data_IF_036793132773
#
_entry.id   IF_036793132773
#
_cell.length_a   1.000
_cell.length_b   1.000
_cell.length_c   1.000
_cell.angle_alpha   90.00
_cell.angle_beta   90.00
_cell.angle_gamma   90.00
#
_symmetry.space_group_name_H-M   'P 1'
#
loop_
_entity.id
_entity.type
_entity.pdbx_description
1 polymer ?
#
# COMPACT_ATOMS: atom_id res chain seq x y z
N UNK A 1 16.73 16.52 3.90
CA UNK A 1 15.71 16.87 4.90
C UNK A 1 14.65 17.57 3.98
N UNK A 2 13.26 17.81 4.83
CA UNK A 2 12.03 18.24 4.10
C UNK A 2 12.25 19.58 3.53
N UNK A 3 12.79 20.31 4.26
CA UNK A 3 12.93 22.21 3.89
C UNK A 3 13.87 21.57 2.05
N UNK A 4 15.16 21.00 2.46
CA UNK A 4 15.76 20.66 1.31
C UNK A 4 14.42 20.00 -0.44
N UNK A 5 13.30 19.45 -0.05
CA UNK A 5 12.52 18.98 -0.76
C UNK A 5 11.72 20.19 -1.36
N UNK A 6 11.18 20.73 -0.68
CA UNK A 6 10.53 21.96 -0.53
C UNK A 6 11.47 23.31 -1.32
N UNK A 7 12.23 23.42 -0.85
CA UNK A 7 13.55 24.38 -1.21
C UNK A 7 13.63 23.98 -2.89
N UNK A 8 13.49 22.75 -3.39
CA UNK A 8 14.20 22.07 -4.58
C UNK A 8 12.77 22.45 -5.59
N UNK A 9 11.58 21.82 -4.87
CA UNK A 9 10.58 21.53 -5.51
C UNK A 9 9.70 23.31 -5.62
N UNK A 10 10.15 24.21 -5.41
CA UNK A 10 9.76 25.44 -5.34
C UNK A 10 10.35 25.95 -6.78
N UNK A 11 11.67 26.10 -6.59
CA UNK A 11 12.42 26.35 -7.55
C UNK A 11 12.06 25.94 -9.10
N UNK A 12 11.57 24.50 -9.00
CA UNK A 12 11.52 23.86 -10.20
C UNK A 12 10.16 24.29 -10.39
N UNK A 13 9.33 24.38 -9.71
CA UNK A 13 7.56 24.97 -10.46
C UNK A 13 8.06 26.17 -10.77
N UNK A 14 9.02 27.42 -10.15
CA UNK A 14 8.85 28.80 -10.52
C UNK A 14 9.33 28.60 -11.79
N UNK A 15 10.21 27.93 -11.83
CA UNK A 15 11.31 28.01 -13.44
C UNK A 15 9.62 27.36 -14.57
N UNK A 16 9.16 26.45 -14.24
CA UNK A 16 8.21 25.61 -14.76
C UNK A 16 6.90 26.67 -15.62
N UNK A 17 7.04 27.44 -14.56
CA UNK A 17 5.61 28.66 -14.59
C UNK A 17 6.30 29.56 -15.53
N UNK A 18 7.65 30.28 -15.67
CA UNK A 18 7.79 30.65 -16.38
C UNK A 18 7.95 30.25 -18.23
N UNK A 19 8.20 29.04 -18.34
CA UNK A 19 8.58 28.59 -19.62
C UNK A 19 7.39 27.79 -19.81
N UNK A 20 6.90 27.38 -19.32
CA UNK A 20 5.35 26.37 -20.12
C UNK A 20 4.31 27.15 -20.92
N UNK A 21 3.66 27.12 -21.67
CA UNK A 21 2.55 27.71 -22.37
C UNK A 21 1.00 27.54 -21.67
N UNK A 22 0.13 28.20 -21.29
CA UNK A 22 -0.71 28.06 -21.03
C UNK A 22 -2.13 27.10 -21.84
N UNK A 23 -2.60 26.26 -21.44
CA UNK A 23 -2.65 25.32 -19.98
C UNK A 23 -1.62 24.52 -20.29
N UNK A 24 -0.39 24.49 -18.97
CA UNK A 24 0.26 23.58 -18.69
C UNK A 24 0.44 22.47 -17.06
N UNK A 25 0.34 21.43 -17.06
CA UNK A 25 0.14 21.08 -15.23
C UNK A 25 1.85 21.63 -15.22
N UNK A 26 1.92 22.16 -14.12
CA UNK A 26 3.04 21.99 -13.31
C UNK A 26 3.65 22.00 -11.98
N UNK A 27 2.60 21.26 -11.81
CA UNK A 27 2.71 20.03 -11.07
C UNK A 27 1.63 19.00 -10.39
N UNK A 28 2.17 18.20 -10.45
CA UNK A 28 0.95 16.53 -10.19
C UNK A 28 1.32 16.39 -8.39
N UNK A 29 0.42 15.82 -7.92
CA UNK A 29 0.93 15.07 -6.63
C UNK A 29 1.38 14.28 -6.24
N UNK A 30 2.63 13.75 -5.40
CA UNK A 30 3.33 12.60 -5.49
C UNK A 30 2.55 11.17 -5.29
N UNK A 31 2.52 10.72 -6.19
CA UNK A 31 2.30 9.21 -5.80
C UNK A 31 1.82 8.86 -4.70
N UNK A 32 1.99 6.92 -4.03
CA UNK A 32 2.23 6.70 -2.97
C UNK A 32 3.53 5.99 -2.63
N UNK A 33 4.05 5.69 -3.67
CA UNK A 33 5.20 5.60 -3.67
C UNK A 33 6.58 6.58 -3.72
N UNK A 34 6.00 7.66 -4.67
CA UNK A 34 6.82 8.74 -4.10
C UNK A 34 6.98 9.51 -2.48
N UNK A 35 5.57 9.44 -2.18
CA UNK A 35 5.48 9.95 -0.60
C UNK A 35 5.93 9.21 0.53
N UNK A 36 6.01 7.72 0.03
CA UNK A 36 6.59 6.96 0.90
C UNK A 36 8.54 7.11 0.83
N UNK A 37 9.32 7.44 0.09
CA UNK A 37 10.23 7.99 -0.28
C UNK A 37 10.42 9.29 0.60
N UNK A 38 9.85 9.66 0.42
CA UNK A 38 9.68 11.52 1.47
C UNK A 38 9.10 11.41 2.45
N UNK A 39 8.07 10.87 3.43
CA UNK A 39 7.72 11.01 4.67
C UNK A 39 8.57 9.79 5.27
N UNK A 40 8.58 8.44 4.56
CA UNK A 40 8.84 7.34 5.56
C UNK A 40 10.78 7.01 5.56
N UNK A 41 11.07 7.53 4.38
CA UNK A 41 12.78 7.52 4.65
C UNK A 41 13.73 8.04 5.43
N UNK A 42 14.52 7.37 6.05
CA UNK A 42 15.36 7.75 6.88
C UNK A 42 16.43 7.22 7.12
N UNK A 43 17.47 7.83 7.52
CA UNK A 43 18.85 7.67 7.64
C UNK A 43 19.12 6.28 8.25
N UNK A 44 18.24 5.86 8.94
CA UNK A 44 18.44 4.38 9.78
C UNK A 44 18.24 3.32 8.55
N UNK A 45 17.05 3.77 7.37
CA UNK A 45 16.94 2.75 6.48
C UNK A 45 17.64 2.06 5.22
N UNK A 46 17.63 1.13 5.91
CA UNK A 46 18.74 0.37 4.71
C UNK A 46 18.80 0.30 3.71
N UNK A 47 17.57 -0.31 3.29
CA UNK A 47 17.20 -0.34 1.84
C UNK A 47 15.50 -0.30 1.32
N UNK A 48 15.17 -0.07 0.30
CA UNK A 48 14.22 0.13 -0.26
C UNK A 48 14.23 -1.36 -1.36
N UNK A 49 12.84 -1.93 -1.40
CA UNK A 49 12.82 -3.24 -2.27
C UNK A 49 11.20 -3.24 -2.86
N UNK A 50 11.50 -2.73 -4.05
CA UNK A 50 10.24 -2.15 -5.15
C UNK A 50 10.49 -3.68 -6.06
N UNK A 51 9.23 -4.51 -6.25
CA UNK A 51 9.04 -5.74 -7.14
C UNK A 51 8.38 -5.20 -8.17
N UNK A 52 7.68 -4.25 -8.71
CA UNK A 52 7.49 -3.27 -10.03
C UNK A 52 8.63 -2.81 -10.41
N UNK A 53 9.33 -3.04 -11.88
CA UNK A 53 10.14 -2.59 -12.59
C UNK A 53 9.87 -0.81 -12.47
N UNK A 54 8.60 -0.99 -13.22
CA UNK A 54 8.22 0.52 -13.54
C UNK A 54 7.95 1.69 -12.19
N UNK A 55 7.81 0.98 -11.48
CA UNK A 55 7.52 1.53 -10.15
C UNK A 55 8.93 2.12 -9.19
N UNK A 56 9.84 1.17 -9.91
CA UNK A 56 11.54 0.87 -9.43
C UNK A 56 12.06 2.47 -9.99
N UNK A 57 11.64 2.33 -11.82
CA UNK A 57 11.94 3.67 -12.25
C UNK A 57 11.51 5.06 -11.88
N UNK A 58 10.04 4.86 -11.63
CA UNK A 58 9.59 6.37 -11.05
C UNK A 58 9.81 6.39 -9.88
N UNK A 59 10.55 6.08 -8.88
CA UNK A 59 11.05 5.99 -7.89
C UNK A 59 12.34 6.52 -7.80
N UNK A 60 13.45 5.81 -8.91
CA UNK A 60 14.85 5.93 -8.99
C UNK A 60 14.77 7.98 -9.56
N UNK A 61 13.87 7.70 -10.49
CA UNK A 61 13.85 8.86 -11.28
C UNK A 61 13.40 10.77 -10.17
N UNK A 62 12.40 10.11 -9.34
CA UNK A 62 12.62 10.93 -8.42
C UNK A 62 13.29 11.63 -7.11
N UNK A 63 13.61 10.38 -6.64
CA UNK A 63 15.31 10.29 -6.16
C UNK A 63 16.30 10.99 -6.40
N UNK A 64 16.62 10.70 -8.29
CA UNK A 64 17.91 11.68 -8.48
C UNK A 64 17.52 13.20 -8.59
N UNK A 65 16.03 13.29 -8.53
CA UNK A 65 15.70 14.65 -8.65
C UNK A 65 15.75 15.34 -7.26
N UNK A 66 14.87 14.93 -6.19
CA UNK A 66 14.88 15.68 -5.35
C UNK A 66 15.96 15.04 -3.59
N UNK A 67 16.24 14.17 -3.91
CA UNK A 67 16.85 12.98 -2.55
C UNK A 67 17.75 12.48 -3.05
N UNK A 68 19.12 12.90 -3.49
CA UNK A 68 20.33 11.87 -4.13
C UNK A 68 20.96 11.03 -3.01
N UNK A 69 20.83 10.98 -1.83
CA UNK A 69 20.99 10.45 -0.68
C UNK A 69 20.89 8.66 -0.22
N UNK A 70 19.54 8.21 -1.41
CA UNK A 70 18.74 7.31 -1.09
C UNK A 70 18.45 6.69 -2.31
N UNK A 71 18.86 7.32 -3.39
CA UNK A 71 18.98 6.31 -5.13
C UNK A 71 19.46 5.07 -4.16
N UNK A 72 20.97 4.80 -4.29
CA UNK A 72 21.64 3.77 -4.01
C UNK A 72 20.64 2.86 -2.59
N UNK A 73 19.86 3.29 -2.57
CA UNK A 73 19.13 2.11 -1.18
C UNK A 73 17.97 1.80 -2.14
N UNK A 74 17.44 2.24 -3.21
CA UNK A 74 16.17 1.49 -3.95
C UNK A 74 16.84 0.64 -4.62
N UNK A 75 16.36 -0.73 -4.48
CA UNK A 75 17.00 -1.65 -5.38
C UNK A 75 15.48 -2.89 -5.89
N UNK A 76 15.42 -2.97 -7.41
CA UNK A 76 14.26 -3.52 -7.88
C UNK A 76 14.86 -5.21 -7.10
N UNK A 77 13.49 -6.07 -6.87
CA UNK A 77 13.21 -6.95 -6.26
C UNK A 77 13.05 -7.75 -7.51
N UNK A 78 13.79 -8.23 -8.06
CA UNK A 78 13.33 -9.02 -9.36
C UNK A 78 13.34 -10.57 -9.40
N UNK A 79 12.45 -11.21 -8.25
CA UNK A 79 11.67 -12.21 -7.44
C UNK A 79 12.87 -13.29 -7.30
N UNK A 80 13.18 -13.46 -5.59
CA UNK A 80 13.64 -14.73 -5.13
C UNK A 80 12.47 -15.86 -5.25
N UNK A 81 12.66 -16.66 -4.41
CA UNK A 81 11.26 -18.03 -4.28
C UNK A 81 10.03 -18.03 -3.96
N UNK A 82 9.93 -16.26 -2.98
CA UNK A 82 8.98 -16.07 -2.77
C UNK A 82 8.67 -14.54 -2.87
N UNK A 83 7.34 -13.74 -2.80
CA UNK A 83 6.66 -12.74 -2.98
C UNK A 83 7.24 -11.81 -1.51
N UNK A 84 7.78 -10.46 -2.35
CA UNK A 84 8.36 -9.42 -1.17
C UNK A 84 7.81 -9.25 -0.30
N UNK A 85 6.06 -9.65 0.10
CA UNK A 85 5.20 -8.91 1.20
C UNK A 85 5.36 -10.61 1.90
N UNK A 86 4.98 -11.79 1.43
CA UNK A 86 5.34 -12.98 2.37
C UNK A 86 6.86 -13.39 3.03
N UNK A 87 7.76 -12.93 1.85
CA UNK A 87 8.92 -13.19 2.28
C UNK A 87 9.29 -12.34 3.80
N UNK A 88 8.05 -11.25 3.91
CA UNK A 88 8.70 -10.54 5.43
C UNK A 88 6.99 -10.78 6.22
N UNK A 89 6.51 -11.40 5.99
CA UNK A 89 5.24 -11.89 6.89
C UNK A 89 4.26 -10.53 6.82
N UNK A 90 4.50 -9.40 5.56
CA UNK A 90 3.61 -8.37 5.85
C UNK A 90 2.03 -8.96 4.92
N UNK A 91 1.96 -9.44 4.81
CA UNK A 91 0.62 -9.78 3.85
C UNK A 91 -0.57 -10.46 5.35
N UNK A 92 0.07 -11.04 6.40
CA UNK A 92 -0.82 -11.35 7.06
C UNK A 92 -1.28 -10.42 7.88
N UNK A 93 -0.37 -9.14 8.17
CA UNK A 93 -0.99 -7.84 8.63
C UNK A 93 -1.66 -6.94 7.87
N UNK A 94 -1.87 -6.97 6.51
CA UNK A 94 -2.21 -6.16 5.96
C UNK A 94 -3.57 -7.14 5.80
N UNK A 95 -3.76 -8.51 5.73
CA UNK A 95 -5.37 -9.06 5.99
C UNK A 95 -6.19 -8.67 7.37
N UNK A 96 -5.36 -8.76 8.69
CA UNK A 96 -5.65 -8.40 9.74
C UNK A 96 -5.75 -6.63 9.69
N UNK A 97 -5.39 -5.70 9.10
CA UNK A 97 -5.83 -4.41 8.99
C UNK A 97 -6.93 -3.87 8.03
N UNK A 98 -7.50 -5.19 7.21
CA UNK A 98 -8.55 -4.87 6.54
C UNK A 98 -9.45 -5.28 7.11
N UNK A 99 -9.26 -6.20 8.21
CA UNK A 99 -10.92 -6.70 8.89
C UNK A 99 -11.79 -6.24 9.48
N UNK A 100 -13.25 -6.18 9.42
CA UNK A 100 -14.45 -5.38 10.04
C UNK A 100 -14.08 -4.77 11.01
N UNK A 101 -13.24 -5.22 11.75
CA UNK A 101 -12.70 -4.42 13.26
C UNK A 101 -11.33 -4.15 13.14
N UNK A 102 -10.70 -3.45 12.28
CA UNK A 102 -9.31 -2.81 12.81
C UNK A 102 -8.91 -1.61 12.52
N UNK A 103 -8.26 -0.61 14.11
CA UNK A 103 -8.26 0.93 13.76
C UNK A 103 -7.38 1.07 13.24
N UNK A 104 -7.42 2.03 12.57
CA UNK A 104 -6.91 2.73 11.71
C UNK A 104 -5.57 3.73 11.88
N UNK A 105 -4.79 3.55 11.20
CA UNK A 105 -3.17 4.87 10.87
C UNK A 105 -3.75 6.14 9.86
N UNK A 106 -4.97 6.50 9.72
CA UNK A 106 -5.43 7.52 9.03
C UNK A 106 -6.72 8.21 9.80
N UNK A 107 -5.94 9.79 10.70
CA UNK A 107 -6.71 10.19 11.99
C UNK A 107 -8.35 9.66 11.59
N UNK A 108 -8.49 9.64 13.27
CA UNK A 108 -9.72 9.75 13.93
C UNK A 108 -9.63 9.31 15.50
N UNK A 109 -10.68 9.01 16.25
CA UNK A 109 -10.73 9.06 17.33
C UNK A 109 -10.68 7.06 17.55
N UNK A 110 -9.79 7.09 18.45
CA UNK A 110 -9.78 5.44 18.47
C UNK A 110 -9.94 5.14 19.95
N UNK A 111 -10.66 4.28 20.58
CA UNK A 111 -10.88 3.31 21.53
C UNK A 111 -10.07 2.05 21.59
N UNK A 112 -9.20 2.38 22.51
CA UNK A 112 -8.71 0.82 22.92
C UNK A 112 -8.98 0.14 23.79
N UNK A 113 -9.64 -1.15 23.66
CA UNK A 113 -9.81 -1.81 25.12
C UNK A 113 -8.99 -2.83 25.35
N UNK A 114 -8.13 -2.46 26.13
CA UNK A 114 -7.10 -3.25 27.25
C UNK A 114 -7.69 -4.12 28.29
N UNK A 115 -7.14 -5.52 28.61
CA UNK A 115 -7.59 -5.90 29.47
C UNK A 115 -7.61 -5.25 31.33
N UNK A 116 -8.48 -5.74 32.15
CA UNK A 116 -8.69 -4.70 33.31
C UNK A 116 -7.79 -4.80 34.01
N UNK A 117 -7.43 -3.97 34.50
CA UNK A 117 -6.26 -3.75 35.65
C UNK A 117 -7.09 -2.92 37.11
N UNK A 118 -7.57 -3.72 38.10
CA UNK A 118 -7.54 -3.00 39.61
C UNK A 118 -6.67 -2.09 40.14
N UNK A 119 -5.29 -2.81 39.77
CA UNK A 119 -3.94 -1.70 39.91
C UNK A 119 -3.93 -0.50 39.51
N UNK A 120 -3.91 0.79 39.50
CA UNK A 120 -3.75 2.03 38.96
C UNK A 120 -2.05 2.12 38.50
N UNK A 121 -1.03 1.35 39.17
CA UNK A 121 0.21 1.43 38.69
C UNK A 121 0.35 0.73 37.33
N UNK A 122 -0.40 -0.49 37.17
CA UNK A 122 -0.63 -1.37 35.97
C UNK A 122 -1.04 -0.38 34.74
N UNK A 123 -2.17 0.47 35.10
CA UNK A 123 -2.68 1.37 34.20
C UNK A 123 -2.17 2.19 33.40
N UNK A 124 -0.90 2.83 34.46
CA UNK A 124 -0.14 3.70 34.25
C UNK A 124 1.42 2.94 33.62
N UNK A 125 1.55 2.16 33.69
CA UNK A 125 2.73 1.12 33.17
C UNK A 125 2.47 1.23 31.77
N UNK A 126 1.26 0.41 31.42
CA UNK A 126 0.83 0.13 30.33
C UNK A 126 0.68 1.42 29.08
N UNK A 127 0.07 2.59 29.69
CA UNK A 127 -0.02 4.00 29.01
C UNK A 127 1.09 4.41 28.49
N UNK A 128 2.35 4.30 29.52
CA UNK A 128 3.47 4.89 29.91
C UNK A 128 4.51 4.22 28.31
N UNK A 129 4.34 3.14 28.10
CA UNK A 129 4.71 1.93 27.17
C UNK A 129 4.26 1.95 26.04
N UNK A 130 2.64 2.23 25.95
CA UNK A 130 1.71 2.49 24.88
C UNK A 130 2.20 4.06 24.20
N UNK A 131 2.43 4.93 24.92
CA UNK A 131 2.83 6.35 24.74
C UNK A 131 4.50 6.35 23.85
N UNK A 132 5.01 5.68 24.54
CA UNK A 132 6.51 4.99 24.17
C UNK A 132 6.47 4.49 23.35
N UNK A 133 5.67 3.39 22.55
CA UNK A 133 5.58 2.77 21.31
C UNK A 133 5.20 3.61 20.28
N UNK A 134 4.32 4.45 20.41
CA UNK A 134 3.78 5.83 19.32
C UNK A 134 4.84 6.94 19.10
N UNK A 135 5.39 7.11 20.34
CA UNK A 135 6.56 7.90 19.54
C UNK A 135 7.11 8.30 18.70
N UNK A 136 7.68 6.74 17.94
CA UNK A 136 8.03 6.95 16.56
C UNK A 136 6.98 7.12 15.37
N UNK A 137 5.66 7.41 15.68
CA UNK A 137 4.90 8.38 14.87
C UNK A 137 5.05 9.32 14.47
N UNK A 138 5.17 9.91 13.22
CA UNK A 138 5.48 11.25 12.95
C UNK A 138 4.59 11.95 12.30
N UNK A 139 3.61 11.66 12.82
CA UNK A 139 1.98 11.96 13.01
C UNK A 139 1.40 12.80 14.23
N UNK A 140 0.74 13.83 13.99
CA UNK A 140 0.25 14.26 15.29
C UNK A 140 -0.79 13.41 15.92
N UNK A 141 -0.21 13.27 17.41
CA UNK A 141 -1.16 12.55 18.22
C UNK A 141 -1.61 12.86 19.38
N UNK A 142 -2.60 12.50 19.96
CA UNK A 142 -2.96 12.70 21.66
C UNK A 142 -3.51 11.26 22.31
N UNK A 143 -3.21 10.95 22.91
CA UNK A 143 -3.11 9.63 24.08
C UNK A 143 -3.44 10.08 25.47
N UNK A 144 -4.91 10.09 25.19
CA UNK A 144 -6.17 10.43 26.77
C UNK A 144 -5.63 9.17 27.55
N UNK A 145 -5.94 9.24 29.03
CA UNK A 145 -6.44 8.20 29.72
C UNK A 145 -7.18 6.72 29.83
N UNK A 146 -6.97 6.60 30.63
CA UNK A 146 -8.18 5.47 30.44
C UNK A 146 -9.44 5.89 30.97
N UNK A 147 -10.54 5.79 30.12
CA UNK A 147 -11.88 6.01 30.85
C UNK A 147 -12.27 5.70 31.87
N UNK A 148 -13.75 5.95 32.31
CA UNK A 148 -14.23 5.41 33.86
C UNK A 148 -14.61 3.86 33.45
N UNK A 149 -14.62 3.57 32.11
CA UNK A 149 -15.05 2.28 31.45
C UNK A 149 -13.77 1.23 31.18
N UNK A 150 -13.04 1.40 31.76
CA UNK A 150 -11.23 0.83 31.27
C UNK A 150 -10.94 1.28 30.00
N UNK A 151 -11.36 2.14 28.65
CA UNK A 151 -11.20 1.79 27.52
C UNK A 151 -10.37 3.20 27.32
N UNK A 152 -9.32 3.09 26.40
CA UNK A 152 -8.19 4.29 26.16
C UNK A 152 -8.86 5.61 25.35
N UNK A 153 -8.68 6.36 24.95
CA UNK A 153 -9.01 7.03 24.08
C UNK A 153 -7.80 7.56 23.23
N UNK A 154 -7.03 7.65 22.16
CA UNK A 154 -6.51 8.72 21.01
C UNK A 154 -7.05 9.38 19.86
N UNK A 155 -6.50 10.41 19.46
CA UNK A 155 -6.87 10.69 18.21
C UNK A 155 -5.34 10.72 17.32
N UNK A 156 -5.61 10.77 16.28
CA UNK A 156 -3.97 10.99 15.48
C UNK A 156 -4.72 11.74 14.26
N UNK A 157 -3.64 12.45 14.03
CA UNK A 157 -4.09 13.41 12.41
C UNK A 157 -4.24 12.80 11.46
N UNK A 158 -5.37 12.53 10.77
CA UNK A 158 -5.30 12.43 9.25
C UNK A 158 -4.43 12.96 8.05
N UNK A 159 -3.30 12.11 7.61
CA UNK A 159 -2.47 12.61 7.06
C UNK A 159 -2.50 12.30 5.60
N UNK A 160 -3.51 10.99 5.35
CA UNK A 160 -3.31 10.48 4.01
C UNK A 160 -5.40 9.57 3.95
N UNK A 161 -5.19 9.10 2.79
CA UNK A 161 -6.66 8.21 2.87
C UNK A 161 -6.63 7.20 3.55
N UNK A 162 -7.30 6.53 3.88
CA UNK A 162 -7.32 5.07 4.58
C UNK A 162 -6.88 3.53 3.53
N UNK A 163 -6.02 2.90 3.80
CA UNK A 163 -5.93 1.94 3.22
C UNK A 163 -7.35 1.03 2.50
N UNK A 164 -8.69 1.27 3.28
CA UNK A 164 -10.01 1.12 2.93
C UNK A 164 -10.16 2.19 1.71
N UNK A 165 -9.84 3.24 1.81
CA UNK A 165 -10.32 3.76 0.30
C UNK A 165 -9.65 3.61 -0.22
N UNK A 166 -8.65 3.57 -0.28
CA UNK A 166 -7.52 2.69 -1.73
C UNK A 166 -7.56 2.18 -2.37
N UNK A 167 -7.83 0.77 -1.45
CA UNK A 167 -7.86 -0.31 -1.61
C UNK A 167 -9.17 -0.87 -2.06
N UNK A 168 -9.96 -0.34 -1.52
CA UNK A 168 -11.66 -0.53 -1.83
C UNK A 168 -12.89 0.46 -2.09
N UNK A 169 -13.61 -0.15 -2.50
CA UNK A 169 -15.12 0.89 -2.94
C UNK A 169 -16.14 0.30 -2.75
N UNK A 170 -17.17 1.25 -2.95
CA UNK A 170 -18.63 0.66 -2.27
C UNK A 170 -19.15 -0.47 -2.79
N UNK A 171 -19.77 -1.31 -2.09
CA UNK A 171 -20.10 -2.40 -2.60
C UNK A 171 -21.41 -2.30 -3.01
N UNK A 172 -21.68 -2.64 -4.26
CA UNK A 172 -22.50 -2.39 -5.10
C UNK A 172 -24.05 -3.03 -5.08
N UNK A 173 -23.63 -4.54 -4.47
CA UNK A 173 -25.04 -5.21 -3.82
C UNK A 173 -25.53 -4.63 -2.86
N UNK A 174 -25.30 -4.15 -1.84
CA UNK A 174 -25.68 -3.66 -0.73
C UNK A 174 -25.54 -2.30 -0.26
N UNK A 175 -25.51 -1.25 -1.66
CA UNK A 175 -25.99 -0.29 -1.99
C UNK A 175 -24.95 0.74 -0.88
N UNK A 176 -23.62 0.22 -0.78
CA UNK A 176 -22.36 0.80 0.05
C UNK A 176 -22.79 0.92 1.66
N UNK A 177 -23.52 0.42 2.17
CA UNK A 177 -23.38 -0.40 3.69
C UNK A 177 -21.78 -1.26 4.19
N UNK A 178 -21.41 -1.64 3.13
CA UNK A 178 -20.14 -2.62 2.81
C UNK A 178 -19.07 -1.72 1.85
N UNK A 179 -17.80 -2.58 1.95
CA UNK A 179 -16.90 -2.22 1.21
C UNK A 179 -16.54 -3.03 0.07
N UNK A 180 -16.03 -3.53 -1.06
CA UNK A 180 -15.18 -4.37 -1.43
C UNK A 180 -13.99 -3.93 -2.03
N UNK A 181 -12.74 -4.68 -2.11
CA UNK A 181 -11.79 -4.11 -2.89
C UNK A 181 -12.14 -3.64 -4.24
N UNK A 182 -11.39 -3.25 -4.95
CA UNK A 182 -11.44 -2.45 -6.11
C UNK A 182 -10.62 -3.41 -7.19
N UNK A 183 -11.49 -3.39 -8.41
CA UNK A 183 -11.01 -4.44 -9.52
C UNK A 183 -9.55 -4.33 -9.40
N UNK A 184 -8.60 -3.29 -9.34
CA UNK A 184 -7.30 -3.01 -9.98
C UNK A 184 -6.75 -4.23 -8.30
N UNK A 185 -7.07 -3.73 -7.20
CA UNK A 185 -6.31 -4.57 -5.73
C UNK A 185 -6.19 -6.07 -5.91
N UNK A 186 -7.63 -6.75 -6.57
CA UNK A 186 -7.60 -7.92 -6.74
C UNK A 186 -6.49 -7.78 -8.32
N UNK A 187 -6.64 -7.39 -8.94
CA UNK A 187 -5.35 -7.44 -10.05
C UNK A 187 -4.41 -8.20 -9.45
N UNK A 188 -4.04 -7.48 -8.50
CA UNK A 188 -2.29 -7.43 -8.17
C UNK A 188 -2.49 -8.22 -7.23
N UNK A 189 -3.75 -9.13 -6.37
CA UNK A 189 -3.45 -10.14 -5.25
C UNK A 189 -3.43 -11.43 -6.16
N UNK A 190 -4.13 -11.41 -7.61
CA UNK A 190 -3.99 -12.42 -8.74
C UNK A 190 -2.87 -12.44 -9.18
N UNK A 191 -1.87 -11.20 -9.70
CA UNK A 191 -0.99 -11.39 -10.12
C UNK A 191 0.41 -12.41 -8.91
N UNK A 192 0.08 -11.99 -7.20
CA UNK A 192 0.76 -12.59 -6.39
C UNK A 192 0.94 -13.86 -6.42
N UNK A 193 -0.55 -14.13 -6.58
CA UNK A 193 -1.05 -15.60 -6.40
C UNK A 193 -0.06 -16.72 -7.66
N UNK A 194 -0.21 -16.02 -8.88
CA UNK A 194 0.49 -16.69 -9.88
C UNK A 194 2.18 -16.83 -9.70
N UNK A 195 2.43 -15.65 -9.19
CA UNK A 195 3.78 -15.58 -8.92
C UNK A 195 4.20 -16.84 -7.80
N UNK A 196 3.09 -16.91 -6.88
CA UNK A 196 3.52 -17.81 -5.58
C UNK A 196 3.17 -19.68 -6.11
N UNK A 197 2.27 -19.73 -6.91
CA UNK A 197 1.74 -21.10 -8.15
C UNK A 197 2.86 -20.95 -8.77
N UNK A 198 3.67 -20.28 -9.58
CA UNK A 198 4.25 -20.44 -10.49
C UNK A 198 5.79 -21.53 -9.90
N UNK A 199 6.25 -21.14 -9.24
CA UNK A 199 7.22 -21.69 -8.09
C UNK A 199 6.81 -22.67 -7.69
N UNK A 200 6.02 -22.74 -7.22
CA UNK A 200 5.54 -24.29 -6.31
C UNK A 200 5.31 -25.58 -7.27
N UNK A 201 4.57 -25.33 -8.33
CA UNK A 201 3.85 -26.24 -9.25
C UNK A 201 4.60 -25.70 -10.65
N UNK A 202 4.95 -26.81 -11.30
CA UNK A 202 5.37 -26.69 -12.93
C UNK A 202 3.97 -26.55 -13.80
N UNK A 203 3.36 -25.87 -14.16
CA UNK A 203 2.35 -25.64 -14.91
C UNK A 203 2.79 -25.03 -16.44
N UNK A 204 2.37 -25.21 -17.54
CA UNK A 204 2.53 -25.11 -19.10
C UNK A 204 2.03 -24.07 -19.16
N UNK A 205 0.72 -23.66 -18.54
CA UNK A 205 0.09 -22.61 -18.31
C UNK A 205 -0.95 -22.23 -17.26
N UNK A 206 -0.93 -20.44 -17.04
CA UNK A 206 -1.87 -20.47 -16.32
C UNK A 206 -3.30 -20.06 -16.89
N UNK A 207 -4.20 -19.81 -16.27
CA UNK A 207 -5.39 -19.09 -16.92
C UNK A 207 -6.53 -18.65 -15.43
N UNK A 208 -6.14 -17.34 -15.66
CA UNK A 208 -7.19 -16.58 -14.52
C UNK A 208 -8.48 -16.20 -15.34
N UNK A 209 -9.52 -16.94 -14.05
CA UNK A 209 -10.76 -16.54 -14.17
C UNK A 209 -11.24 -15.89 -13.33
N UNK A 210 -12.12 -14.88 -13.49
CA UNK A 210 -11.98 -13.66 -12.41
C UNK A 210 -13.70 -12.68 -13.16
N UNK A 211 -14.27 -11.56 -12.27
CA UNK A 211 -15.44 -10.86 -13.20
C UNK A 211 -14.46 -9.85 -14.46
N UNK A 212 -15.67 -9.26 -14.96
CA UNK A 212 -15.79 -8.58 -16.04
C UNK A 212 -14.27 -7.55 -15.61
N UNK A 213 -14.58 -6.80 -14.61
CA UNK A 213 -14.26 -5.52 -14.06
C UNK A 213 -12.70 -6.05 -14.27
N UNK A 214 -12.64 -7.18 -13.74
CA UNK A 214 -11.18 -7.27 -13.64
C UNK A 214 -10.37 -7.82 -14.48
N UNK A 215 -10.69 -8.73 -15.76
CA UNK A 215 -10.28 -9.15 -16.52
C UNK A 215 -10.40 -7.56 -17.59
N UNK A 216 -11.28 -6.78 -17.67
CA UNK A 216 -10.91 -5.58 -18.75
C UNK A 216 -9.84 -4.86 -18.00
N UNK A 217 -9.34 -4.56 -16.99
CA UNK A 217 -8.30 -3.89 -16.21
C UNK A 217 -7.14 -4.78 -16.59
N UNK A 218 -6.53 -6.16 -16.41
CA UNK A 218 -5.62 -6.50 -16.98
C UNK A 218 -5.48 -6.77 -18.90
N UNK A 219 -6.60 -6.63 -19.54
CA UNK A 219 -6.71 -6.60 -20.78
C UNK A 219 -6.20 -4.54 -20.94
N UNK A 220 -5.85 -4.07 -20.33
CA UNK A 220 -6.15 -2.24 -20.20
C UNK A 220 -4.75 -1.60 -19.34
N UNK A 221 -5.51 -1.14 -18.60
CA UNK A 221 -4.98 -0.31 -17.47
C UNK A 221 -3.30 -1.29 -16.96
N UNK A 222 -4.03 -2.79 -16.36
CA UNK A 222 -2.91 -3.54 -15.97
C UNK A 222 -2.29 -4.32 -16.88
N UNK A 223 -2.42 -4.74 -18.25
CA UNK A 223 -1.93 -4.77 -19.33
C UNK A 223 -0.40 -5.45 -19.20
N UNK A 224 0.52 -4.31 -18.79
CA UNK A 224 1.81 -4.02 -18.47
C UNK A 224 2.54 -4.79 -17.89
N UNK A 225 1.90 -5.13 -16.33
CA UNK A 225 1.93 -5.86 -15.38
C UNK A 225 2.12 -7.12 -15.37
N UNK A 226 0.71 -7.27 -16.40
CA UNK A 226 0.22 -8.96 -17.16
C UNK A 226 1.44 -9.66 -17.97
N UNK A 227 2.29 -8.83 -18.91
CA UNK A 227 2.65 -9.17 -19.55
C UNK A 227 4.45 -9.13 -18.90
N UNK A 228 4.62 -8.05 -18.21
CA UNK A 228 5.73 -8.56 -17.13
C UNK A 228 5.86 -9.35 -16.23
N UNK A 229 4.51 -10.32 -15.52
CA UNK A 229 4.56 -11.23 -14.86
C UNK A 229 4.77 -12.40 -16.20
N UNK A 230 3.65 -12.70 -17.10
CA UNK A 230 4.11 -13.60 -18.11
C UNK A 230 5.56 -13.56 -18.92
N UNK A 231 6.34 -12.43 -18.56
CA UNK A 231 7.78 -12.99 -18.97
C UNK A 231 8.34 -13.23 -17.69
N UNK A 232 8.05 -13.09 -16.56
CA UNK A 232 8.93 -13.33 -15.37
C UNK A 232 9.01 -14.72 -15.26
N UNK A 233 7.76 -15.27 -15.52
CA UNK A 233 7.53 -16.80 -15.00
C UNK A 233 7.62 -17.42 -16.15
N UNK A 234 7.96 -16.82 -17.33
CA UNK A 234 8.28 -17.54 -18.66
C UNK A 234 7.47 -18.53 -19.07
N UNK A 235 6.02 -18.54 -18.52
CA UNK A 235 5.14 -19.33 -19.13
C UNK A 235 3.84 -18.42 -19.43
N UNK A 236 2.96 -19.10 -20.46
CA UNK A 236 1.38 -18.24 -20.80
C UNK A 236 0.92 -17.84 -19.99
N UNK A 237 -0.18 -16.75 -19.98
CA UNK A 237 -1.15 -16.42 -19.04
C UNK A 237 -2.11 -16.45 -19.77
N UNK A 238 -3.39 -17.24 -19.91
CA UNK A 238 -4.54 -16.86 -20.88
C UNK A 238 -5.68 -16.18 -19.34
N UNK A 239 -6.96 -14.93 -20.25
CA UNK A 239 -7.62 -14.58 -19.04
C UNK A 239 -9.03 -15.12 -19.74
N UNK A 240 -9.55 -15.67 -18.67
CA UNK A 240 -11.22 -16.04 -18.94
C UNK A 240 -12.19 -14.55 -17.96
N UNK A 241 -13.31 -14.35 -18.62
CA UNK A 241 -14.29 -13.69 -18.07
C UNK A 241 -15.35 -14.99 -17.09
N UNK A 242 -15.29 -15.53 -16.29
CA UNK A 242 -16.77 -16.00 -14.96
C UNK A 242 -17.83 -14.86 -14.91
N UNK A 243 -18.69 -14.83 -15.19
CA UNK A 243 -20.08 -14.24 -15.32
C UNK A 243 -21.03 -14.12 -13.90
N UNK A 244 -20.55 -15.47 -12.79
CA UNK A 244 -20.81 -15.88 -11.47
C UNK A 244 -20.67 -15.19 -10.77
N UNK A 245 -19.14 -14.32 -10.86
CA UNK A 245 -18.00 -13.94 -10.42
C UNK A 245 -18.06 -12.16 -9.59
N UNK A 246 -18.49 -12.75 -8.12
CA UNK A 246 -18.45 -11.25 -7.73
C UNK A 246 -16.66 -10.36 -8.02
N UNK A 247 -16.62 -9.22 -7.92
CA UNK A 247 -15.14 -8.53 -8.08
C UNK A 247 -14.40 -9.26 -7.44
N UNK A 248 -14.15 -9.67 -6.22
CA UNK A 248 -13.23 -10.58 -5.34
C UNK A 248 -13.11 -12.10 -5.44
N UNK A 249 -13.87 -12.39 -5.96
CA UNK A 249 -14.20 -14.12 -6.80
C UNK A 249 -12.97 -14.55 -7.93
N UNK A 250 -12.23 -14.99 -7.65
CA UNK A 250 -10.92 -15.72 -8.80
C UNK A 250 -10.19 -16.80 -8.79
N UNK A 251 -10.13 -17.36 -9.76
CA UNK A 251 -9.73 -18.56 -9.52
C UNK A 251 -8.02 -18.67 -10.53
N UNK A 252 -7.15 -19.29 -9.96
CA UNK A 252 -5.81 -19.46 -11.05
C UNK A 252 -6.26 -20.72 -11.20
N UNK A 253 -6.15 -21.35 -11.98
CA UNK A 253 -6.02 -22.52 -12.93
C UNK A 253 -4.43 -22.95 -13.58
N UNK A 254 -3.79 -23.59 -13.18
CA UNK A 254 -2.49 -24.60 -13.35
C UNK A 254 -2.97 -25.33 -14.26
N UNK A 255 -2.74 -25.47 -15.45
CA UNK A 255 -2.59 -26.58 -17.14
C UNK A 255 -1.78 -26.68 -17.50
#
# INVERSE_FOLDING_TARGET
NDIDYLTKLWADLTAKSGALPVPSPIYQDLSLAQRVLRDMVTEETARILVDSRETHQKMQEFARQYTQAIVDRIAHYSGGERPLFDLHGVEDEIEKALARRVDLKSGGYLIIDFIDMENVDHRAAVLAEFSKALARDRTRLTVNGFTQLGLVEMTRKRTRESLAHVLCEPCATCTGRGEIKTAQTVCYEILREVVRESKQFSAREFRILASQSVIDLFLDEESQSLAQLGDFIGKPISLQVETLYTQEQYDVILI
#
